data_IF_050226293262
#
_entry.id   IF_050226293262
#
_cell.length_a   1.000
_cell.length_b   1.000
_cell.length_c   1.000
_cell.angle_alpha   90.00
_cell.angle_beta   90.00
_cell.angle_gamma   90.00
#
_symmetry.space_group_name_H-M   'P 1'
#
loop_
_entity.id
_entity.type
_entity.pdbx_description
1 polymer ?
#
# COMPACT_ATOMS: atom_id res chain seq x y z
N UNK A 1 57.10 65.45 -0.21
CA UNK A 1 55.44 65.11 -0.95
C UNK A 1 55.57 63.37 -0.59
N UNK A 2 55.20 62.97 0.27
CA UNK A 2 55.12 61.80 0.31
C UNK A 2 53.29 61.10 -0.12
N UNK A 3 53.09 60.78 -1.25
CA UNK A 3 51.58 60.30 -1.15
C UNK A 3 51.05 58.84 -0.57
N UNK A 4 50.59 58.35 0.46
CA UNK A 4 50.26 56.80 0.81
C UNK A 4 49.10 56.70 0.08
N UNK A 5 49.06 55.42 -0.52
CA UNK A 5 48.00 55.28 -1.24
C UNK A 5 47.55 53.87 0.34
N UNK A 6 45.97 54.26 0.27
CA UNK A 6 45.50 52.93 1.48
C UNK A 6 45.27 52.10 0.16
N UNK A 7 45.29 51.10 0.23
CA UNK A 7 44.59 49.83 -0.05
C UNK A 7 43.17 49.61 0.46
N UNK A 8 41.94 49.27 0.55
CA UNK A 8 40.79 48.90 1.22
C UNK A 8 40.67 48.02 1.24
N UNK A 9 41.45 46.70 1.49
CA UNK A 9 40.57 45.03 1.01
C UNK A 9 38.82 45.49 1.81
N UNK A 10 38.12 44.81 0.88
CA UNK A 10 37.06 44.60 1.00
C UNK A 10 36.51 42.82 1.35
N UNK A 11 37.09 42.35 2.67
CA UNK A 11 36.42 41.40 3.04
C UNK A 11 35.31 41.46 2.76
N UNK A 12 35.05 40.71 1.98
CA UNK A 12 32.86 39.96 1.53
C UNK A 12 33.31 38.52 2.63
N UNK A 13 32.83 38.65 3.33
CA UNK A 13 32.34 37.84 4.11
C UNK A 13 30.93 36.41 3.66
N UNK A 14 30.99 36.23 2.47
CA UNK A 14 30.49 35.62 2.26
C UNK A 14 29.41 34.62 3.30
N UNK A 15 28.15 35.17 3.83
CA UNK A 15 27.34 34.39 4.75
C UNK A 15 26.89 33.66 3.94
N UNK A 16 26.83 32.38 4.23
CA UNK A 16 26.08 31.31 3.53
C UNK A 16 25.07 31.49 4.84
N UNK A 17 23.97 31.75 4.46
CA UNK A 17 22.32 31.93 5.20
C UNK A 17 22.41 30.07 5.18
N UNK A 18 22.44 29.84 6.40
CA UNK A 18 21.41 28.57 6.20
C UNK A 18 20.13 28.64 6.20
N UNK A 19 19.47 28.73 5.59
CA UNK A 19 17.94 28.85 5.59
C UNK A 19 17.30 27.88 7.04
N UNK A 20 16.34 28.36 7.25
CA UNK A 20 16.16 27.78 8.37
C UNK A 20 15.24 26.24 8.01
N UNK A 21 15.46 25.44 8.62
CA UNK A 21 14.59 23.71 8.55
C UNK A 21 13.25 24.40 8.31
N UNK A 22 12.31 24.45 7.61
CA UNK A 22 11.08 24.72 7.57
C UNK A 22 10.28 23.10 8.44
N UNK A 23 9.03 23.39 9.10
CA UNK A 23 8.27 22.30 9.78
C UNK A 23 8.01 21.19 9.52
N UNK A 24 7.68 21.12 7.91
CA UNK A 24 7.57 19.92 6.76
C UNK A 24 9.10 18.99 6.78
N UNK A 25 10.09 19.50 6.56
CA UNK A 25 11.08 19.15 6.45
C UNK A 25 10.99 18.20 8.51
N UNK A 26 11.37 19.03 9.49
CA UNK A 26 11.42 18.82 10.62
C UNK A 26 10.70 17.59 10.88
N UNK A 27 9.31 17.68 10.49
CA UNK A 27 8.33 16.28 10.51
C UNK A 27 9.53 15.02 9.80
N UNK A 28 9.78 14.86 8.57
CA UNK A 28 10.80 14.32 7.62
C UNK A 28 11.91 13.44 8.35
N UNK A 29 12.92 14.83 9.26
CA UNK A 29 13.72 14.77 9.77
C UNK A 29 13.42 13.41 11.10
N UNK A 30 12.58 13.49 11.88
CA UNK A 30 12.23 12.72 12.78
C UNK A 30 11.72 11.93 12.59
N UNK A 31 11.06 11.21 11.47
CA UNK A 31 10.97 10.14 10.74
C UNK A 31 12.18 9.07 10.61
N UNK A 32 13.04 9.81 9.92
CA UNK A 32 14.52 9.10 9.92
C UNK A 32 15.33 8.89 11.22
N UNK A 33 14.85 9.26 12.50
CA UNK A 33 15.78 9.03 13.76
C UNK A 33 15.99 7.27 13.39
N UNK A 34 15.35 6.66 13.68
CA UNK A 34 15.34 4.91 13.90
C UNK A 34 16.96 4.46 13.04
N UNK A 35 16.60 4.82 12.15
CA UNK A 35 17.33 4.20 10.61
C UNK A 35 18.91 5.04 10.84
N UNK A 36 18.67 6.87 11.49
CA UNK A 36 20.13 7.21 11.87
C UNK A 36 20.87 6.88 12.97
N UNK A 37 19.77 6.36 14.35
CA UNK A 37 20.64 6.18 15.01
C UNK A 37 20.63 4.66 15.42
N UNK A 38 20.16 3.85 14.52
CA UNK A 38 20.61 2.63 14.60
C UNK A 38 21.55 1.79 13.12
N UNK A 39 21.78 2.84 12.49
CA UNK A 39 22.65 2.98 10.88
C UNK A 39 21.92 1.60 10.25
N UNK A 40 20.44 1.49 9.85
CA UNK A 40 19.57 1.25 9.40
C UNK A 40 19.42 -0.39 9.46
N UNK A 41 19.63 -1.28 11.07
CA UNK A 41 19.38 -2.34 11.30
C UNK A 41 17.90 -2.37 12.66
N UNK A 42 17.51 -0.70 12.70
CA UNK A 42 15.83 -0.56 13.20
C UNK A 42 15.40 0.24 12.09
N UNK A 43 14.08 -0.50 12.18
CA UNK A 43 13.19 0.17 10.91
C UNK A 43 12.14 1.65 11.56
N UNK A 44 11.36 2.32 10.40
CA UNK A 44 10.75 3.50 10.80
C UNK A 44 9.17 2.42 11.04
N UNK A 45 8.65 2.21 12.25
CA UNK A 45 7.50 1.64 11.93
C UNK A 45 6.47 2.05 11.49
N UNK A 46 5.56 2.00 10.25
CA UNK A 46 4.61 2.73 9.96
C UNK A 46 3.56 3.38 11.12
N UNK A 47 3.38 2.71 12.10
CA UNK A 47 2.38 2.73 12.97
C UNK A 47 3.17 4.33 13.82
N UNK A 48 4.23 4.74 13.23
CA UNK A 48 5.18 6.07 13.44
C UNK A 48 4.67 6.96 13.08
N UNK A 49 4.23 6.75 11.66
CA UNK A 49 4.05 8.02 10.69
C UNK A 49 3.36 8.62 10.88
N UNK A 50 2.94 9.88 11.54
CA UNK A 50 2.12 10.81 11.28
C UNK A 50 0.92 10.97 10.10
N UNK A 51 0.36 10.06 9.62
CA UNK A 51 0.02 9.98 8.17
C UNK A 51 -1.58 11.07 8.77
N UNK A 52 -1.97 11.75 7.10
CA UNK A 52 -3.58 12.03 6.94
C UNK A 52 -4.61 11.13 7.39
N UNK A 53 -5.47 11.20 7.79
CA UNK A 53 -6.78 10.50 8.46
C UNK A 53 -6.93 9.66 6.84
N UNK A 54 -6.76 10.03 5.50
CA UNK A 54 -7.21 9.39 4.97
C UNK A 54 -6.47 8.24 4.35
N UNK A 55 -4.89 8.62 4.34
CA UNK A 55 -3.77 7.69 4.05
C UNK A 55 -3.77 6.76 5.46
N UNK A 56 -3.78 6.76 6.33
CA UNK A 56 -4.52 6.06 7.76
C UNK A 56 -5.32 4.90 7.46
N UNK A 57 -6.32 5.64 7.07
CA UNK A 57 -7.65 4.68 6.60
C UNK A 57 -7.52 3.93 6.06
N UNK A 58 -6.61 3.78 5.06
CA UNK A 58 -6.18 3.19 3.41
C UNK A 58 -5.19 2.27 3.75
N UNK A 59 -4.10 2.84 4.61
CA UNK A 59 -3.05 1.93 5.09
C UNK A 59 -3.75 0.09 6.10
N UNK A 60 -4.86 0.89 6.93
CA UNK A 60 -5.17 0.08 7.40
C UNK A 60 -6.12 -0.75 6.90
N UNK A 61 -7.43 -0.13 6.14
CA UNK A 61 -7.98 -1.54 5.23
C UNK A 61 -6.95 -2.12 4.61
N UNK A 62 -5.81 -1.87 3.59
CA UNK A 62 -4.74 -3.05 3.15
C UNK A 62 -4.55 -3.80 3.56
N UNK A 63 -3.78 -3.34 5.61
CA UNK A 63 -3.50 -4.39 6.37
C UNK A 63 -4.60 -5.11 6.70
N UNK A 64 -5.87 -5.19 7.06
CA UNK A 64 -7.18 -5.94 6.99
C UNK A 64 -7.10 -6.91 5.91
N UNK A 65 -7.06 -6.08 4.58
CA UNK A 65 -7.29 -7.25 3.60
C UNK A 65 -6.21 -8.45 3.42
N UNK A 66 -4.99 -7.75 3.74
CA UNK A 66 -3.85 -9.29 4.01
C UNK A 66 -4.05 -9.39 4.67
N UNK A 67 -4.58 -10.04 5.95
CA UNK A 67 -4.93 -10.89 6.94
C UNK A 67 -3.48 -10.46 8.21
N UNK A 68 -3.39 -11.11 8.80
CA UNK A 68 -2.45 -10.85 9.69
C UNK A 68 -1.16 -11.68 9.38
N UNK A 69 -0.54 -12.50 8.57
CA UNK A 69 -0.15 -13.18 8.65
C UNK A 69 0.65 -13.30 7.09
N UNK A 70 0.08 -11.85 6.15
CA UNK A 70 1.01 -11.20 5.23
C UNK A 70 0.97 -9.46 5.52
N UNK A 71 2.08 -9.06 5.79
CA UNK A 71 2.07 -7.77 5.83
C UNK A 71 1.99 -6.96 4.79
N UNK A 72 0.91 -6.30 4.14
CA UNK A 72 1.36 -5.23 3.15
C UNK A 72 2.37 -4.91 2.60
N UNK A 73 3.06 -4.40 3.49
CA UNK A 73 4.33 -3.50 4.06
C UNK A 73 5.43 -4.16 4.56
N UNK A 74 5.81 -5.45 3.57
CA UNK A 74 6.90 -6.20 4.11
C UNK A 74 8.87 -5.55 4.28
N UNK A 75 8.60 -4.25 4.15
CA UNK A 75 9.94 -2.98 4.17
C UNK A 75 10.03 -1.58 4.79
N UNK A 76 10.67 -0.88 5.60
CA UNK A 76 10.67 0.07 5.70
C UNK A 76 10.89 0.95 4.73
N UNK A 77 9.51 2.06 4.78
CA UNK A 77 9.34 3.21 3.92
C UNK A 77 10.13 4.27 3.72
N UNK A 78 10.91 4.54 4.67
CA UNK A 78 11.97 5.49 5.18
C UNK A 78 13.12 4.98 4.28
N UNK A 79 13.56 3.89 4.99
CA UNK A 79 14.68 2.95 4.13
C UNK A 79 15.02 2.52 2.73
N UNK A 80 13.51 2.15 2.48
CA UNK A 80 13.44 1.57 0.83
C UNK A 80 13.70 -0.40 1.39
N UNK A 81 14.01 -1.01 2.40
CA UNK A 81 14.82 -2.05 2.48
C UNK A 81 14.11 -2.83 3.61
N UNK A 82 14.09 -4.10 3.52
CA UNK A 82 13.53 -4.94 4.67
C UNK A 82 14.74 -5.23 5.81
N UNK A 83 16.03 -5.53 5.09
CA UNK A 83 16.93 -5.82 6.54
C UNK A 83 18.41 -4.98 5.22
N UNK A 84 18.60 -4.15 6.26
CA UNK A 84 19.50 -2.92 5.49
C UNK A 84 20.29 -2.63 7.14
N UNK A 85 21.95 -2.26 6.46
CA UNK A 85 22.81 -1.58 7.42
C UNK A 85 23.69 -0.51 6.49
N UNK A 86 24.45 0.34 7.57
CA UNK A 86 24.89 1.03 7.10
C UNK A 86 24.25 2.06 6.39
N UNK A 87 23.40 2.68 7.19
CA UNK A 87 22.36 3.82 6.24
C UNK A 87 23.73 5.18 7.20
N UNK A 88 23.41 6.09 5.96
CA UNK A 88 24.53 7.16 5.85
C UNK A 88 24.02 8.12 5.02
N UNK A 89 24.28 9.38 4.66
CA UNK A 89 24.75 10.59 3.61
C UNK A 89 23.00 11.29 3.95
N UNK A 90 22.43 11.04 5.02
CA UNK A 90 21.15 11.35 4.80
C UNK A 90 21.32 12.95 4.84
N UNK A 91 20.60 13.36 3.79
CA UNK A 91 19.92 14.66 3.74
C UNK A 91 18.38 14.76 2.83
N UNK A 92 17.83 16.06 3.69
CA UNK A 92 16.34 16.29 3.98
C UNK A 92 16.56 17.67 3.18
N UNK A 93 15.50 17.90 2.16
CA UNK A 93 15.18 19.06 1.81
C UNK A 93 13.82 19.34 0.89
N UNK A 94 13.20 20.30 0.37
CA UNK A 94 12.18 20.45 -0.09
C UNK A 94 12.40 19.82 -1.46
N UNK A 95 11.69 19.08 -2.52
CA UNK A 95 12.02 18.62 -3.65
C UNK A 95 11.64 19.42 -4.94
N UNK A 96 13.00 18.97 -5.45
CA UNK A 96 13.56 19.84 -6.64
C UNK A 96 12.42 19.85 -7.67
N UNK A 97 12.14 20.75 -9.03
CA UNK A 97 11.61 20.74 -9.96
C UNK A 97 12.02 19.53 -10.83
N UNK A 98 10.72 18.67 -10.90
CA UNK A 98 11.19 17.71 -12.25
C UNK A 98 11.42 16.20 -11.11
N UNK A 99 10.78 16.14 -10.29
CA UNK A 99 10.72 14.73 -9.40
C UNK A 99 9.76 13.89 -9.70
N UNK A 100 9.63 12.54 -9.61
CA UNK A 100 8.81 11.70 -10.11
C UNK A 100 7.75 12.24 -9.34
N UNK A 101 7.31 12.91 -8.95
CA UNK A 101 6.02 13.42 -8.41
C UNK A 101 5.72 14.40 -8.56
N UNK A 102 5.01 14.98 -8.97
CA UNK A 102 4.23 16.65 -8.75
C UNK A 102 3.01 16.44 -7.49
N UNK A 103 3.39 17.53 -6.20
CA UNK A 103 3.09 17.96 -5.33
C UNK A 103 1.26 17.80 -5.51
N UNK A 104 0.43 17.28 -4.90
CA UNK A 104 -1.15 17.37 -5.09
C UNK A 104 -1.07 18.96 -4.51
N UNK A 105 -2.39 19.77 -5.03
CA UNK A 105 -2.71 20.86 -4.03
C UNK A 105 -3.04 20.95 -2.82
N UNK A 106 -2.25 22.21 -2.03
CA UNK A 106 -2.08 22.46 -0.52
C UNK A 106 -1.08 21.10 -0.03
N UNK A 107 -0.40 20.77 -0.93
CA UNK A 107 0.72 19.20 -0.42
C UNK A 107 1.95 20.62 -0.87
N UNK A 108 3.25 19.76 -0.18
CA UNK A 108 4.78 19.61 -0.07
C UNK A 108 5.10 18.45 -0.33
N UNK A 109 6.01 18.25 -1.05
CA UNK A 109 6.67 17.23 -1.23
C UNK A 109 8.52 17.38 -0.87
N UNK A 110 8.41 16.34 0.46
CA UNK A 110 9.77 16.77 0.88
C UNK A 110 10.82 15.57 0.31
N UNK A 111 11.98 15.64 -0.18
CA UNK A 111 12.77 14.59 -0.53
C UNK A 111 13.55 14.50 0.28
N UNK A 112 14.07 13.04 0.65
CA UNK A 112 14.89 12.36 1.60
C UNK A 112 16.02 11.69 0.85
N UNK A 113 17.13 11.93 1.04
CA UNK A 113 18.22 10.98 0.16
C UNK A 113 19.85 10.47 1.03
N UNK A 114 19.68 9.52 1.02
CA UNK A 114 21.12 8.45 1.52
C UNK A 114 21.26 7.71 0.77
N UNK A 115 22.50 6.90 1.43
CA UNK A 115 23.07 6.02 1.39
C UNK A 115 22.92 4.56 1.85
N UNK A 116 22.74 3.58 1.26
CA UNK A 116 22.76 2.10 2.11
C UNK A 116 23.97 1.11 1.25
N UNK A 117 24.80 1.13 1.56
CA UNK A 117 25.76 0.44 0.75
C UNK A 117 25.53 -1.04 0.77
N UNK A 118 26.27 -1.60 -0.36
CA UNK A 118 26.65 -1.08 -1.78
C UNK A 118 26.08 -0.50 -2.73
N UNK A 119 24.48 -0.26 -2.52
CA UNK A 119 23.88 0.75 -3.33
C UNK A 119 24.13 1.61 -3.72
N UNK A 120 23.48 2.46 -4.75
CA UNK A 120 23.55 4.18 -5.08
C UNK A 120 22.98 4.95 -4.38
N UNK A 121 23.34 5.98 -4.34
CA UNK A 121 21.90 7.01 -3.38
C UNK A 121 20.43 6.39 -3.67
N UNK A 122 19.79 6.69 -2.79
CA UNK A 122 17.99 6.12 -2.80
C UNK A 122 17.70 7.41 -2.62
N UNK A 123 16.18 7.94 -3.17
CA UNK A 123 15.62 9.02 -2.90
C UNK A 123 14.29 8.69 -2.58
N UNK A 124 14.00 8.81 -1.65
CA UNK A 124 12.12 8.69 -1.31
C UNK A 124 11.63 10.47 -0.97
N UNK A 125 10.61 10.18 -1.46
CA UNK A 125 9.76 12.03 -0.95
C UNK A 125 8.69 11.80 -0.53
N UNK A 126 8.65 12.46 0.34
CA UNK A 126 6.75 12.19 1.31
C UNK A 126 6.59 13.69 1.02
N UNK A 127 5.02 13.13 0.92
CA UNK A 127 4.09 14.01 0.15
C UNK A 127 3.34 14.47 1.40
N UNK A 128 3.54 15.94 2.10
CA UNK A 128 3.09 15.96 3.14
C UNK A 128 2.00 17.43 3.15
N UNK A 129 1.43 17.34 4.05
CA UNK A 129 0.01 18.52 4.43
C UNK A 129 0.26 19.23 5.86
N UNK A 130 -0.04 20.37 5.85
CA UNK A 130 -0.34 21.06 6.81
C UNK A 130 -1.65 21.06 7.47
N UNK A 131 -2.06 20.53 8.62
CA UNK A 131 -3.53 20.09 9.23
C UNK A 131 -3.31 20.93 10.19
N UNK A 132 -4.72 21.12 11.04
CA UNK A 132 -5.12 21.57 12.33
C UNK A 132 -3.93 21.10 13.19
N UNK A 133 -3.52 19.83 13.40
CA UNK A 133 -2.67 19.17 14.08
C UNK A 133 -1.57 18.80 14.20
N UNK A 134 -0.61 19.79 12.89
CA UNK A 134 0.64 19.96 12.51
C UNK A 134 0.51 19.15 11.06
N UNK A 135 2.15 19.12 10.35
CA UNK A 135 1.92 18.44 9.39
C UNK A 135 1.94 16.86 9.25
N UNK A 136 1.11 16.21 7.42
CA UNK A 136 0.87 15.15 8.20
C UNK A 136 1.63 14.36 6.39
N UNK A 137 1.60 13.38 6.81
CA UNK A 137 1.86 12.61 5.58
C UNK A 137 1.18 12.03 4.99
N UNK A 138 0.85 12.04 3.64
CA UNK A 138 -0.65 11.60 2.99
C UNK A 138 0.69 10.88 2.15
N UNK A 139 1.62 10.95 1.50
CA UNK A 139 2.02 9.61 0.41
C UNK A 139 3.45 9.61 0.55
N UNK A 140 3.51 8.44 0.70
CA UNK A 140 5.21 8.06 0.59
C UNK A 140 5.93 7.36 -1.11
N UNK A 141 6.68 8.38 -1.68
CA UNK A 141 6.99 8.08 -2.79
C UNK A 141 8.37 7.30 -3.29
N UNK A 142 9.03 7.00 -4.11
CA UNK A 142 10.47 6.45 -5.06
C UNK A 142 10.10 6.02 -5.89
N UNK A 143 11.27 5.84 -7.06
CA UNK A 143 11.22 5.51 -8.50
C UNK A 143 10.52 3.83 -8.24
N UNK A 144 9.66 3.84 -9.02
CA UNK A 144 8.55 2.80 -9.32
C UNK A 144 7.73 2.63 -8.15
N UNK A 145 7.64 3.66 -6.95
CA UNK A 145 6.72 3.10 -5.64
C UNK A 145 5.97 4.07 -5.51
N UNK A 146 4.97 3.57 -5.11
CA UNK A 146 3.84 4.63 -3.95
C UNK A 146 2.94 4.06 -2.60
N UNK A 147 3.14 3.82 -1.55
CA UNK A 147 2.91 3.56 -0.51
C UNK A 147 1.42 3.52 -0.82
N UNK A 148 0.68 4.79 -0.99
CA UNK A 148 -0.98 4.79 -1.46
C UNK A 148 -0.47 3.35 -2.52
N UNK A 149 -0.39 3.78 -3.67
CA UNK A 149 -0.82 2.61 -4.71
C UNK A 149 -0.97 1.30 -4.12
N UNK A 150 0.55 0.76 -3.68
CA UNK A 150 0.69 -0.35 -2.94
C UNK A 150 -0.51 -0.92 -1.80
N UNK A 151 -1.32 0.09 -1.19
CA UNK A 151 -2.48 -0.27 -0.51
C UNK A 151 -3.42 -0.16 -1.13
N UNK A 152 -3.66 0.30 -2.05
CA UNK A 152 -4.78 0.33 -3.12
C UNK A 152 -4.64 -1.02 -4.09
N UNK A 153 -3.83 -1.26 -4.71
CA UNK A 153 -3.46 -2.69 -4.83
C UNK A 153 -3.81 -4.10 -3.95
N UNK A 154 -3.21 -4.04 -2.65
CA UNK A 154 -3.59 -5.00 -1.65
C UNK A 154 -5.41 -5.19 -1.69
N UNK A 155 -5.79 -3.70 -1.32
CA UNK A 155 -7.31 -3.81 -1.30
C UNK A 155 -8.06 -4.62 -2.83
N UNK A 156 -7.28 -3.72 -3.32
CA UNK A 156 -7.83 -4.92 -4.84
C UNK A 156 -7.71 -6.16 -5.26
N UNK A 157 -6.57 -6.48 -5.04
CA UNK A 157 -6.44 -7.88 -5.07
C UNK A 157 -7.38 -8.96 -4.17
N UNK A 158 -7.68 -8.40 -3.26
CA UNK A 158 -8.66 -8.87 -2.36
C UNK A 158 -10.35 -9.16 -2.33
N UNK A 159 -10.65 -7.63 -3.19
CA UNK A 159 -12.27 -7.80 -3.55
C UNK A 159 -11.33 -8.82 -4.97
N UNK A 160 -11.01 -9.30 -5.72
CA UNK A 160 -10.76 -10.03 -6.54
C UNK A 160 -11.25 -11.55 -5.88
N UNK A 161 -10.31 -11.68 -4.85
CA UNK A 161 -10.33 -13.12 -4.50
C UNK A 161 -11.75 -13.54 -3.52
N UNK A 162 -12.22 -12.84 -2.86
CA UNK A 162 -13.86 -12.29 -2.38
C UNK A 162 -14.82 -12.50 -3.84
N UNK A 163 -14.64 -11.41 -4.31
CA UNK A 163 -15.68 -11.77 -5.52
C UNK A 163 -15.74 -13.09 -6.20
N UNK A 164 -14.43 -13.75 -6.73
CA UNK A 164 -13.99 -15.43 -6.98
C UNK A 164 -15.10 -16.00 -6.36
N UNK A 165 -14.79 -15.87 -4.83
CA UNK A 165 -15.17 -17.10 -4.25
C UNK A 165 -17.22 -17.16 -4.14
N UNK A 166 -17.26 -16.01 -3.63
CA UNK A 166 -18.77 -15.51 -4.29
C UNK A 166 -19.34 -16.23 -5.45
N UNK A 167 -18.81 -15.97 -6.22
CA UNK A 167 -19.18 -16.23 -7.90
C UNK A 167 -19.18 -18.08 -7.72
N UNK A 168 -17.68 -18.63 -7.41
CA UNK A 168 -17.46 -19.92 -7.63
C UNK A 168 -18.64 -20.39 -6.62
N UNK A 169 -19.18 -20.00 -5.26
CA UNK A 169 -20.31 -20.41 -4.43
C UNK A 169 -21.31 -20.57 -5.17
N UNK A 170 -21.82 -19.59 -6.48
CA UNK A 170 -22.92 -19.60 -7.21
C UNK A 170 -23.35 -20.50 -7.94
N UNK A 171 -22.13 -20.88 -8.73
CA UNK A 171 -21.83 -22.05 -10.29
C UNK A 171 -22.18 -23.22 -9.25
N UNK A 172 -21.15 -23.82 -8.28
CA UNK A 172 -21.80 -25.12 -7.69
C UNK A 172 -22.86 -25.04 -7.14
N UNK A 173 -23.39 -24.24 -6.54
CA UNK A 173 -25.28 -23.95 -6.10
C UNK A 173 -25.31 -24.06 -7.64
N UNK A 174 -25.51 -23.45 -8.26
CA UNK A 174 -26.92 -23.67 -9.12
C UNK A 174 -26.64 -25.21 -10.02
N UNK A 175 -25.17 -26.09 -10.08
CA UNK A 175 -25.06 -26.77 -10.99
C UNK A 175 -25.65 -27.77 -9.99
N UNK A 176 -25.39 -28.04 -8.88
CA UNK A 176 -26.14 -29.04 -8.08
C UNK A 176 -27.32 -28.86 -8.05
N UNK A 177 -28.22 -27.77 -8.11
CA UNK A 177 -29.85 -27.79 -8.08
C UNK A 177 -30.18 -27.97 -9.41
N UNK A 178 -29.27 -28.11 -10.37
CA UNK A 178 -29.67 -28.31 -11.78
C UNK A 178 -29.64 -30.43 -11.90
N UNK A 179 -28.34 -30.50 -11.26
CA UNK A 179 -28.19 -32.07 -10.84
C UNK A 179 -29.75 -32.49 -10.12
N UNK A 180 -29.64 -32.01 -9.32
CA UNK A 180 -30.94 -32.80 -7.85
C UNK A 180 -32.52 -32.67 -8.86
N UNK A 181 -32.21 -32.03 -10.14
CA UNK A 181 -33.57 -32.01 -10.68
C UNK A 181 -33.63 -33.17 -12.56
N UNK A 182 -32.10 -33.16 -12.90
CA UNK A 182 -32.11 -33.69 -13.64
C UNK A 182 -31.08 -35.48 -13.55
N UNK A 183 -30.83 -35.82 -12.46
CA UNK A 183 -29.97 -36.65 -12.05
C UNK A 183 -30.06 -36.94 -10.87
N UNK A 184 -31.60 -37.05 -10.00
CA UNK A 184 -31.69 -37.12 -8.39
C UNK A 184 -30.64 -37.65 -7.53
N UNK A 185 -30.26 -38.98 -8.07
CA UNK A 185 -29.06 -39.89 -7.73
C UNK A 185 -27.58 -39.58 -7.58
N UNK A 186 -27.41 -38.52 -8.49
CA UNK A 186 -26.13 -38.04 -8.79
C UNK A 186 -25.07 -37.64 -7.52
N UNK A 187 -23.99 -37.97 -7.29
CA UNK A 187 -23.24 -37.74 -6.53
C UNK A 187 -22.80 -36.20 -6.18
N UNK A 188 -23.21 -35.52 -5.47
CA UNK A 188 -23.12 -33.86 -5.40
C UNK A 188 -21.73 -33.36 -4.37
N UNK A 189 -21.52 -34.69 -3.67
CA UNK A 189 -20.62 -34.60 -2.39
C UNK A 189 -18.98 -33.50 -2.91
N UNK A 190 -18.79 -33.54 -3.85
CA UNK A 190 -17.77 -32.48 -4.50
C UNK A 190 -17.96 -31.59 -4.65
N UNK A 191 -19.27 -30.56 -5.06
CA UNK A 191 -19.88 -29.52 -5.01
C UNK A 191 -19.94 -28.95 -3.88
N UNK A 192 -21.12 -29.55 -3.03
CA UNK A 192 -21.13 -29.34 -1.71
C UNK A 192 -19.62 -29.28 -0.67
N UNK A 193 -18.51 -30.00 -0.93
CA UNK A 193 -17.23 -29.90 -0.58
C UNK A 193 -16.22 -28.25 -1.28
N UNK A 194 -17.05 -28.35 -2.41
CA UNK A 194 -16.79 -26.84 -2.77
C UNK A 194 -17.17 -25.61 -2.43
N UNK A 195 -18.38 -25.98 -2.42
CA UNK A 195 -19.35 -24.32 -1.47
C UNK A 195 -19.04 -24.46 -0.28
N UNK A 196 -18.88 -25.69 0.61
CA UNK A 196 -18.09 -24.94 1.67
C UNK A 196 -16.88 -24.64 2.12
N UNK A 197 -15.67 -25.15 0.99
CA UNK A 197 -14.44 -24.18 1.09
C UNK A 197 -14.37 -22.84 0.55
N UNK A 198 -15.55 -22.51 -0.51
CA UNK A 198 -15.19 -21.18 -1.20
C UNK A 198 -16.01 -20.08 -0.29
N UNK A 199 -17.27 -20.70 0.64
CA UNK A 199 -17.78 -19.98 1.83
C UNK A 199 -17.03 -19.72 2.90
N UNK A 200 -15.75 -20.06 3.36
CA UNK A 200 -14.95 -20.16 4.47
C UNK A 200 -14.16 -18.84 3.81
N UNK A 201 -13.76 -19.35 2.72
CA UNK A 201 -12.72 -17.88 2.04
C UNK A 201 -14.24 -16.37 1.77
N UNK A 202 -15.37 -16.46 1.41
CA UNK A 202 -16.01 -15.74 1.17
C UNK A 202 -16.29 -15.12 2.56
N UNK A 203 -15.99 -15.75 3.41
CA UNK A 203 -16.03 -15.36 4.91
C UNK A 203 -15.12 -14.62 5.36
N UNK A 204 -14.12 -15.01 5.30
CA UNK A 204 -12.56 -13.78 5.13
C UNK A 204 -12.74 -12.49 4.84
N UNK A 205 -13.77 -12.25 3.68
CA UNK A 205 -13.72 -11.14 3.08
C UNK A 205 -15.15 -10.16 3.03
N UNK A 206 -15.90 -10.91 3.67
CA UNK A 206 -17.45 -9.96 3.39
C UNK A 206 -18.13 -10.50 5.27
N UNK A 207 -18.77 -9.41 5.49
CA UNK A 207 -19.50 -9.35 6.91
C UNK A 207 -20.86 -10.50 6.45
N UNK A 208 -21.53 -11.05 7.34
CA UNK A 208 -22.30 -12.32 7.17
C UNK A 208 -23.74 -11.70 6.35
N UNK A 209 -24.07 -10.47 6.40
CA UNK A 209 -25.32 -9.81 5.90
C UNK A 209 -24.76 -9.17 4.74
N UNK A 210 -23.46 -8.88 4.22
CA UNK A 210 -23.04 -8.55 3.01
C UNK A 210 -22.85 -9.65 1.98
N UNK A 211 -22.14 -10.24 2.53
CA UNK A 211 -21.97 -12.06 2.19
C UNK A 211 -23.21 -12.85 1.48
N UNK A 212 -24.33 -12.74 2.24
CA UNK A 212 -25.68 -13.33 1.83
C UNK A 212 -26.68 -12.83 0.59
N UNK A 213 -26.33 -11.48 0.22
CA UNK A 213 -26.90 -10.29 0.11
C UNK A 213 -25.99 -10.46 -1.67
N UNK A 214 -24.73 -10.49 -1.43
CA UNK A 214 -23.79 -10.97 -2.78
C UNK A 214 -24.00 -12.22 -3.32
N UNK A 215 -24.37 -13.12 -2.72
CA UNK A 215 -24.06 -14.42 -3.12
C UNK A 215 -25.92 -14.61 -3.87
N UNK A 216 -26.48 -13.86 -2.80
CA UNK A 216 -28.00 -14.02 -3.66
C UNK A 216 -27.95 -13.32 -4.67
N UNK A 217 -27.49 -12.28 -5.13
CA UNK A 217 -27.41 -11.61 -6.50
C UNK A 217 -26.41 -11.78 -7.22
N UNK A 218 -25.40 -12.81 -7.45
CA UNK A 218 -24.71 -13.82 -7.82
C UNK A 218 -25.39 -14.51 -8.45
N UNK A 219 -26.23 -15.50 -7.68
CA UNK A 219 -27.04 -16.69 -8.43
C UNK A 219 -28.10 -16.17 -9.40
N UNK A 220 -28.93 -15.00 -9.06
CA UNK A 220 -29.50 -13.80 -9.89
C UNK A 220 -29.11 -13.26 -11.32
N UNK A 221 -28.21 -13.47 -11.06
CA UNK A 221 -27.71 -12.99 -12.32
C UNK A 221 -27.00 -13.77 -13.03
N UNK A 222 -26.24 -15.54 -12.70
CA UNK A 222 -25.80 -16.64 -13.25
C UNK A 222 -26.66 -17.50 -13.40
N UNK A 223 -27.88 -17.25 -13.22
CA UNK A 223 -29.17 -18.61 -13.73
C UNK A 223 -29.27 -18.03 -15.03
N UNK A 224 -29.24 -17.24 -15.53
CA UNK A 224 -29.23 -16.60 -17.17
C UNK A 224 -28.95 -17.29 -17.80
N UNK A 225 -27.41 -18.19 -17.36
CA UNK A 225 -26.37 -18.67 -17.89
C UNK A 225 -27.18 -20.42 -18.57
N UNK A 226 -26.34 -21.10 -19.47
CA UNK A 226 -27.09 -22.20 -19.80
C UNK A 226 -26.47 -23.38 -19.07
N UNK A 227 -27.00 -24.32 -18.88
CA UNK A 227 -26.60 -25.46 -17.96
C UNK A 227 -25.30 -26.06 -18.24
N UNK A 228 -24.69 -26.02 -19.74
CA UNK A 228 -23.14 -26.05 -19.99
C UNK A 228 -22.38 -25.40 -19.52
N UNK A 229 -22.49 -23.88 -20.15
CA UNK A 229 -21.24 -22.81 -18.91
C UNK A 229 -21.76 -23.01 -17.84
N UNK A 230 -22.57 -23.41 -16.45
CA UNK A 230 -22.83 -23.36 -15.29
C UNK A 230 -22.25 -24.54 -14.75
N UNK A 231 -22.24 -25.91 -15.88
CA UNK A 231 -21.68 -26.73 -15.34
C UNK A 231 -19.40 -26.44 -15.81
N UNK A 232 -19.30 -26.00 -16.92
CA UNK A 232 -18.34 -26.04 -16.98
C UNK A 232 -16.93 -25.00 -16.06
N UNK A 233 -17.95 -23.78 -15.60
CA UNK A 233 -17.59 -23.41 -14.28
C UNK A 233 -17.71 -24.02 -12.77
N UNK A 234 -18.81 -24.51 -12.57
CA UNK A 234 -18.64 -25.23 -11.43
C UNK A 234 -17.82 -26.19 -11.55
N UNK A 235 -17.35 -26.63 -12.39
CA UNK A 235 -15.98 -28.07 -12.60
C UNK A 235 -14.93 -27.44 -12.47
N UNK A 236 -14.76 -26.29 -12.90
CA UNK A 236 -13.37 -25.04 -12.83
C UNK A 236 -13.28 -25.06 -11.32
N UNK A 237 -14.69 -24.18 -10.71
CA UNK A 237 -14.17 -24.22 -9.09
C UNK A 237 -14.29 -25.34 -8.14
N UNK A 238 -14.64 -26.31 -8.58
CA UNK A 238 -14.31 -27.60 -7.92
C UNK A 238 -12.95 -27.93 -7.93
N UNK A 239 -11.95 -27.99 -8.83
CA UNK A 239 -10.88 -27.96 -9.22
C UNK A 239 -9.50 -26.64 -8.69
N UNK A 240 -10.27 -25.93 -8.55
CA UNK A 240 -9.35 -24.54 -8.15
C UNK A 240 -9.72 -24.50 -6.62
N UNK A 241 -10.59 -25.12 -5.99
CA UNK A 241 -11.08 -24.97 -5.25
C UNK A 241 -10.07 -24.66 -3.48
N UNK A 242 -9.84 -23.45 -2.78
CA UNK A 242 -8.90 -23.23 -1.29
C UNK A 242 -9.09 -25.05 -1.11
N UNK A 243 -7.99 -24.90 -0.04
CA UNK A 243 -7.48 -25.95 0.93
C UNK A 243 -7.88 -25.87 2.26
#
# INVERSE_FOLDING_TARGET
>A
MKRAIAVLCLFATACSSEQPVSLAETTVIALYQPLVVSKGEDSTPLTSIPMTPEFDALTKQAARAAGEDFPVFDFDPAGLCQDCSGFADLKIAPAQANTIATAAEGHTLIQASFRIPPAPTRTVYWDVVETPTGWRVDNILADGFSLRQIAEDAIAAVDTQGDTAVECMAYVRLHAEALAIAAPDADTSALETAEASWSKTAEAFFQPVELAQYFASSIAVLDDLTPDEIRTHAEACVTTRPT
#
